data_IF_917451721693
#
_entry.id   IF_917451721693
#
_cell.length_a   1.000
_cell.length_b   1.000
_cell.length_c   1.000
_cell.angle_alpha   90.00
_cell.angle_beta   90.00
_cell.angle_gamma   90.00
#
_symmetry.space_group_name_H-M   'P 1'
#
loop_
_entity.id
_entity.type
_entity.pdbx_description
1 polymer ?
#
# COMPACT_ATOMS: atom_id res chain seq x y z
N UNK A 1 -41.51 -8.89 -26.10
CA UNK A 1 -40.22 -9.46 -25.03
C UNK A 1 -39.25 -8.76 -25.22
N UNK A 2 -38.78 -7.76 -24.60
CA UNK A 2 -37.21 -7.39 -25.18
C UNK A 2 -36.52 -8.22 -23.88
N UNK A 3 -35.06 -8.85 -24.59
CA UNK A 3 -34.40 -9.30 -23.87
C UNK A 3 -33.76 -8.15 -23.25
N UNK A 4 -33.73 -8.13 -21.91
CA UNK A 4 -33.34 -7.28 -21.06
C UNK A 4 -31.71 -7.43 -21.73
N UNK A 5 -30.92 -6.65 -22.30
CA UNK A 5 -29.65 -6.89 -21.85
C UNK A 5 -29.02 -7.05 -20.31
N UNK A 6 -28.30 -8.35 -20.34
CA UNK A 6 -27.42 -7.90 -18.59
C UNK A 6 -26.55 -6.65 -19.07
N UNK A 7 -26.32 -5.80 -18.37
CA UNK A 7 -25.36 -4.68 -18.48
C UNK A 7 -25.01 -5.44 -17.48
N UNK A 8 -23.57 -5.86 -17.64
CA UNK A 8 -22.58 -5.91 -16.70
C UNK A 8 -22.71 -4.48 -15.72
N UNK A 9 -23.08 -4.24 -14.58
CA UNK A 9 -22.46 -3.07 -14.04
C UNK A 9 -21.43 -2.77 -13.25
N UNK A 10 -20.56 -2.14 -14.39
CA UNK A 10 -19.15 -1.99 -14.62
C UNK A 10 -19.09 -0.37 -13.73
N UNK A 11 -18.60 -0.88 -12.16
CA UNK A 11 -18.59 0.33 -11.22
C UNK A 11 -17.23 1.22 -11.67
N UNK A 12 -17.96 2.26 -12.10
CA UNK A 12 -17.61 3.43 -12.23
C UNK A 12 -15.76 3.85 -11.80
N UNK A 13 -15.02 4.38 -12.59
CA UNK A 13 -13.84 5.26 -11.34
C UNK A 13 -14.60 6.39 -12.21
N UNK A 14 -13.28 7.81 -10.96
CA UNK A 14 -14.25 8.92 -10.98
C UNK A 14 -13.04 9.43 -12.33
N UNK A 15 -11.44 9.34 -11.80
CA UNK A 15 -10.92 9.93 -12.91
C UNK A 15 -9.88 9.15 -13.39
N UNK A 16 -9.86 8.97 -14.99
CA UNK A 16 -9.17 7.37 -15.58
C UNK A 16 -7.82 8.79 -16.32
N UNK A 17 -6.86 8.56 -16.26
CA UNK A 17 -6.36 9.34 -17.09
C UNK A 17 -5.30 8.39 -17.98
N UNK A 18 -4.84 8.48 -18.87
CA UNK A 18 -3.88 7.20 -19.74
C UNK A 18 -2.93 7.75 -20.74
N UNK A 19 -1.45 6.99 -20.43
CA UNK A 19 -0.13 7.61 -21.53
C UNK A 19 -0.52 8.55 -21.55
N UNK A 20 -0.28 9.69 -20.71
CA UNK A 20 -0.05 10.71 -20.47
C UNK A 20 0.94 11.13 -19.92
N UNK A 21 2.50 12.03 -20.57
CA UNK A 21 3.18 12.85 -20.16
C UNK A 21 3.13 14.23 -19.45
N UNK A 22 3.61 14.62 -18.50
CA UNK A 22 3.89 15.99 -18.25
C UNK A 22 2.57 16.42 -17.66
N UNK A 23 2.14 15.53 -16.62
CA UNK A 23 0.40 15.74 -16.16
C UNK A 23 0.69 16.60 -14.87
N UNK A 24 -0.37 17.29 -15.00
CA UNK A 24 -0.75 17.92 -13.55
C UNK A 24 -1.94 18.21 -13.22
N UNK A 25 -2.23 17.71 -11.59
CA UNK A 25 -3.60 17.99 -11.13
C UNK A 25 -3.22 18.07 -9.89
N UNK A 26 -3.50 19.67 -10.06
CA UNK A 26 -3.53 20.67 -8.72
C UNK A 26 -5.29 21.44 -8.14
N UNK A 27 -5.40 21.43 -7.22
CA UNK A 27 -6.37 21.94 -6.49
C UNK A 27 -7.70 21.48 -6.80
N UNK A 28 -7.60 19.97 -7.00
CA UNK A 28 -9.20 19.26 -7.56
C UNK A 28 -9.80 18.93 -6.28
N UNK A 29 -10.92 19.00 -6.09
CA UNK A 29 -12.29 17.44 -5.26
C UNK A 29 -12.58 16.41 -5.95
N UNK A 30 -12.51 15.49 -5.67
CA UNK A 30 -12.99 14.29 -5.90
C UNK A 30 -14.09 13.20 -4.97
N UNK A 31 -15.26 13.43 -5.00
CA UNK A 31 -16.06 12.96 -4.29
C UNK A 31 -17.18 11.63 -4.56
N UNK A 32 -16.84 10.43 -4.23
CA UNK A 32 -17.52 9.06 -4.51
C UNK A 32 -17.03 8.34 -5.56
N UNK A 33 -16.74 7.03 -5.52
CA UNK A 33 -16.56 6.31 -6.49
C UNK A 33 -17.61 5.35 -6.68
N UNK A 34 -17.68 4.27 -7.51
CA UNK A 34 -18.22 3.36 -7.16
C UNK A 34 -17.44 1.98 -7.23
N UNK A 35 -15.85 2.78 -7.57
CA UNK A 35 -14.25 1.99 -7.67
C UNK A 35 -13.37 2.51 -7.12
N UNK A 36 -12.58 2.76 -7.78
CA UNK A 36 -11.40 3.52 -7.48
C UNK A 36 -11.68 5.15 -8.16
N UNK A 37 -11.19 5.78 -7.19
CA UNK A 37 -11.32 7.19 -7.43
C UNK A 37 -10.10 7.31 -8.41
N UNK A 38 -9.01 7.72 -8.62
CA UNK A 38 -8.21 8.54 -9.57
C UNK A 38 -7.05 7.44 -9.56
N UNK A 39 -7.21 7.33 -11.42
CA UNK A 39 -6.11 6.18 -11.28
C UNK A 39 -5.04 6.81 -12.41
N UNK A 40 -3.66 6.79 -12.36
CA UNK A 40 -3.40 7.21 -13.50
C UNK A 40 -2.56 6.25 -14.32
N UNK A 41 -2.65 5.99 -15.27
CA UNK A 41 -2.28 4.63 -16.07
C UNK A 41 -1.30 5.17 -17.19
N UNK A 42 0.15 4.36 -16.82
CA UNK A 42 1.54 4.50 -17.48
C UNK A 42 1.61 6.07 -17.82
N UNK A 43 1.22 6.81 -17.07
CA UNK A 43 1.65 8.07 -16.82
C UNK A 43 3.04 8.72 -16.43
N UNK A 44 4.00 9.67 -17.10
CA UNK A 44 5.12 10.15 -16.86
C UNK A 44 5.26 11.64 -16.59
N UNK A 45 6.12 11.88 -15.27
CA UNK A 45 6.58 13.42 -15.08
C UNK A 45 4.91 13.86 -14.61
N UNK A 46 4.28 13.02 -13.46
CA UNK A 46 3.37 12.93 -12.98
C UNK A 46 3.60 14.42 -11.83
N UNK A 47 2.95 14.99 -11.33
CA UNK A 47 2.21 16.04 -10.40
C UNK A 47 1.28 15.95 -9.78
N UNK A 48 0.90 15.56 -9.23
CA UNK A 48 -0.23 15.74 -8.24
C UNK A 48 -0.26 16.82 -6.52
N UNK A 49 -0.75 17.65 -6.99
CA UNK A 49 -0.50 18.28 -5.63
C UNK A 49 -2.25 18.92 -5.26
N UNK A 50 -2.17 19.28 -4.06
CA UNK A 50 -3.78 19.70 -3.27
C UNK A 50 -4.97 18.87 -3.36
N UNK A 51 -4.77 17.72 -4.09
CA UNK A 51 -6.07 16.74 -4.22
C UNK A 51 -6.53 16.65 -3.16
N UNK A 52 -7.79 16.36 -3.29
CA UNK A 52 -8.81 16.02 -1.99
C UNK A 52 -9.63 15.04 -2.43
N UNK A 53 -9.64 13.92 -1.53
CA UNK A 53 -10.39 12.70 -2.20
C UNK A 53 -11.10 12.48 -0.91
N UNK A 54 -12.74 12.04 -1.05
CA UNK A 54 -13.82 11.99 -0.08
C UNK A 54 -14.59 10.45 -0.69
N UNK A 55 -13.99 9.24 -0.61
CA UNK A 55 -14.91 8.11 -0.63
C UNK A 55 -15.81 7.37 0.37
N UNK A 56 -17.12 7.40 0.60
CA UNK A 56 -17.58 6.64 1.92
C UNK A 56 -17.24 5.11 1.86
N UNK A 57 -17.77 4.77 3.16
CA UNK A 57 -17.99 2.96 2.89
C UNK A 57 -19.41 2.34 2.27
N UNK A 58 -19.71 3.41 1.37
CA UNK A 58 -21.09 2.64 0.77
C UNK A 58 -21.11 1.75 -0.55
N UNK A 59 -19.19 1.94 -0.65
CA UNK A 59 -18.81 1.19 -2.29
C UNK A 59 -17.98 0.82 -2.14
N UNK A 60 -17.68 -0.94 -2.76
CA UNK A 60 -16.94 -1.70 -2.57
C UNK A 60 -15.53 -1.36 -3.17
N UNK A 61 -14.60 -0.92 -2.99
CA UNK A 61 -13.06 -1.14 -3.77
C UNK A 61 -12.91 0.15 -4.15
N UNK A 62 -13.26 1.31 -3.19
CA UNK A 62 -12.83 2.48 -3.30
C UNK A 62 -11.81 3.75 -3.03
N UNK A 63 -10.46 2.84 -3.67
CA UNK A 63 -9.29 3.29 -3.45
C UNK A 63 -9.13 4.95 -3.77
N UNK A 64 -8.46 5.41 -3.05
CA UNK A 64 -8.13 7.22 -3.27
C UNK A 64 -7.18 7.47 -4.66
N UNK A 65 -5.86 7.01 -4.90
CA UNK A 65 -5.17 7.74 -5.60
C UNK A 65 -4.08 6.49 -5.90
N UNK A 66 -4.34 6.01 -7.33
CA UNK A 66 -3.80 4.83 -7.92
C UNK A 66 -2.91 5.12 -9.44
N UNK A 67 -1.66 5.31 -8.60
CA UNK A 67 -0.50 5.43 -9.58
C UNK A 67 0.24 4.29 -10.60
N UNK A 68 -0.66 3.72 -11.65
CA UNK A 68 -0.28 2.58 -12.06
C UNK A 68 0.74 2.49 -13.31
N UNK A 69 1.50 1.87 -13.56
CA UNK A 69 2.68 1.61 -13.85
C UNK A 69 3.47 3.33 -14.21
N UNK A 70 3.40 4.13 -12.92
CA UNK A 70 3.59 5.70 -13.48
C UNK A 70 5.24 5.43 -13.41
N UNK A 71 5.82 6.64 -14.17
CA UNK A 71 6.96 6.92 -13.82
C UNK A 71 7.09 8.41 -13.99
N UNK A 72 8.19 8.97 -12.72
CA UNK A 72 8.87 10.00 -12.17
C UNK A 72 7.22 10.00 -11.64
N UNK A 73 6.73 10.28 -9.83
CA UNK A 73 6.08 10.99 -9.60
C UNK A 73 5.95 11.30 -8.53
N UNK A 74 5.14 12.91 -8.32
CA UNK A 74 5.38 13.37 -7.39
C UNK A 74 3.66 13.98 -6.93
N UNK A 75 3.46 13.52 -5.25
CA UNK A 75 2.54 13.86 -5.40
C UNK A 75 2.63 14.29 -3.60
N UNK A 76 1.99 15.54 -3.33
CA UNK A 76 1.69 16.71 -2.36
C UNK A 76 0.69 17.10 -1.71
N UNK A 77 0.42 17.55 -0.54
CA UNK A 77 -0.14 18.40 0.06
C UNK A 77 -1.94 18.08 0.18
N UNK A 78 -1.92 16.50 -0.18
CA UNK A 78 -3.33 16.04 -0.43
C UNK A 78 -3.99 15.76 1.10
N UNK A 79 -5.19 15.68 0.86
CA UNK A 79 -6.17 14.87 1.79
C UNK A 79 -6.82 13.63 1.13
N UNK A 80 -6.61 12.65 1.76
CA UNK A 80 -7.26 11.52 1.13
C UNK A 80 -8.51 10.71 2.32
N UNK A 81 -9.38 10.45 1.67
CA UNK A 81 -10.51 9.84 2.81
C UNK A 81 -11.02 8.85 2.18
N UNK A 82 -10.18 7.94 2.15
CA UNK A 82 -10.95 6.64 1.01
C UNK A 82 -11.47 5.59 1.33
N UNK A 83 -12.30 4.73 1.14
CA UNK A 83 -12.73 3.63 1.39
C UNK A 83 -11.82 2.40 2.14
N UNK A 84 -11.28 2.21 0.46
CA UNK A 84 -10.14 0.94 0.36
C UNK A 84 -8.75 1.90 0.19
N UNK A 85 -7.83 1.66 -0.07
CA UNK A 85 -6.36 1.82 0.35
C UNK A 85 -6.24 3.00 -0.47
N UNK A 86 -5.81 4.35 0.75
CA UNK A 86 -5.68 5.94 0.14
C UNK A 86 -4.23 6.26 -1.21
N UNK A 87 -3.40 6.05 -0.64
CA UNK A 87 -2.33 5.87 -2.15
C UNK A 87 -2.21 4.83 -2.23
N UNK A 88 -2.36 4.01 -3.63
CA UNK A 88 -1.92 2.32 -4.29
C UNK A 88 -1.34 2.80 -5.55
N UNK A 89 0.24 2.50 -5.47
CA UNK A 89 0.91 2.35 -6.55
C UNK A 89 1.04 1.24 -7.07
N UNK A 90 0.61 1.03 -8.62
CA UNK A 90 0.54 -0.07 -8.91
C UNK A 90 1.22 -0.78 -10.11
N UNK A 91 1.06 -1.97 -10.80
CA UNK A 91 1.32 -2.46 -12.16
C UNK A 91 -0.01 -3.00 -12.71
N UNK A 92 -0.90 -3.38 -12.47
CA UNK A 92 -2.20 -4.16 -12.72
C UNK A 92 -2.45 -3.36 -14.70
N UNK A 93 -2.60 -2.41 -15.16
CA UNK A 93 -2.79 -2.20 -16.72
C UNK A 93 -1.97 -2.95 -17.59
N UNK A 94 -2.24 -3.32 -18.44
CA UNK A 94 -1.97 -4.32 -19.66
C UNK A 94 -2.00 -3.36 -20.84
N UNK A 95 -0.93 -3.33 -21.76
CA UNK A 95 0.45 -3.60 -21.24
C UNK A 95 1.34 -3.42 -19.94
N UNK A 96 1.42 -4.34 -19.35
CA UNK A 96 2.28 -3.26 -17.96
C UNK A 96 3.23 -2.61 -18.22
N UNK A 97 3.64 -1.19 -17.46
CA UNK A 97 5.31 -1.13 -17.28
C UNK A 97 5.42 -1.00 -15.56
N UNK A 98 7.09 -0.93 -15.87
CA UNK A 98 7.16 -0.78 -14.48
C UNK A 98 7.80 0.80 -13.54
N UNK A 99 6.66 0.81 -12.26
CA UNK A 99 6.29 1.71 -11.72
C UNK A 99 7.79 2.54 -11.01
N UNK A 100 8.24 3.48 -10.83
CA UNK A 100 9.82 4.19 -10.62
C UNK A 100 9.54 5.67 -10.29
N UNK A 101 10.56 5.52 -9.40
CA UNK A 101 10.36 7.14 -8.82
C UNK A 101 9.55 8.20 -8.46
N UNK A 102 8.60 7.65 -7.17
CA UNK A 102 7.40 8.20 -6.86
C UNK A 102 7.86 8.73 -5.50
N UNK A 103 7.66 10.10 -5.27
CA UNK A 103 7.78 10.74 -4.18
C UNK A 103 6.42 10.87 -3.44
N UNK A 104 5.98 10.79 -2.53
CA UNK A 104 4.75 10.91 -1.70
C UNK A 104 5.43 11.74 -0.81
N UNK A 105 4.62 13.17 -0.23
CA UNK A 105 5.04 13.75 1.09
C UNK A 105 3.55 14.96 1.14
N UNK A 106 4.15 15.33 2.53
CA UNK A 106 2.86 16.12 3.32
C UNK A 106 1.37 15.84 3.03
N UNK A 107 1.18 14.58 3.05
CA UNK A 107 -0.03 14.41 2.85
C UNK A 107 -1.17 13.05 4.05
N UNK A 108 -1.91 13.95 3.97
CA UNK A 108 -3.08 12.85 5.25
C UNK A 108 -4.20 12.19 4.45
N UNK A 109 -3.67 10.89 5.44
CA UNK A 109 -4.34 9.74 4.81
C UNK A 109 -5.50 8.98 5.93
N UNK A 110 -6.46 8.64 5.72
CA UNK A 110 -7.87 7.84 5.79
C UNK A 110 -8.00 6.87 5.12
N UNK A 111 -8.21 5.58 5.08
CA UNK A 111 -8.63 4.52 4.72
C UNK A 111 -9.86 3.99 5.92
N UNK A 112 -10.76 3.22 5.16
CA UNK A 112 -12.25 3.35 6.19
C UNK A 112 -11.94 1.87 6.38
N UNK A 113 -11.32 0.75 5.40
CA UNK A 113 -11.45 -0.20 5.41
C UNK A 113 -10.28 -1.55 4.92
N UNK A 114 -9.22 -0.21 4.64
CA UNK A 114 -8.05 -1.03 3.70
C UNK A 114 -6.53 -0.11 4.23
N UNK A 115 -5.88 0.11 3.92
CA UNK A 115 -4.49 0.42 3.63
C UNK A 115 -4.08 2.16 3.77
N UNK A 116 -3.40 2.55 4.43
CA UNK A 116 -3.02 3.77 4.42
C UNK A 116 -2.42 3.95 2.91
N UNK A 117 -1.13 3.26 3.03
CA UNK A 117 -0.20 3.01 1.81
C UNK A 117 0.01 1.49 1.43
N UNK A 118 -0.78 1.54 -0.04
CA UNK A 118 -0.83 -0.04 -0.30
C UNK A 118 0.21 -0.29 -1.42
N UNK A 119 1.72 -0.01 -1.36
CA UNK A 119 2.39 -0.54 -2.43
C UNK A 119 2.46 -1.63 -2.81
N UNK A 120 1.74 -1.94 -4.46
CA UNK A 120 2.14 -3.22 -5.00
C UNK A 120 0.35 -3.81 -5.01
N UNK A 121 0.18 -5.01 -4.29
CA UNK A 121 -0.74 -5.36 -4.84
C UNK A 121 -0.82 -6.17 -6.07
N UNK A 122 -1.31 -5.62 -7.27
CA UNK A 122 -1.17 -5.72 -8.63
C UNK A 122 0.13 -5.09 -8.94
N UNK A 123 0.86 -6.13 -9.28
CA UNK A 123 2.62 -5.82 -9.40
C UNK A 123 3.13 -6.59 -10.94
N UNK A 124 2.10 -6.54 -11.67
CA UNK A 124 2.44 -7.14 -13.47
C UNK A 124 3.96 -6.78 -13.89
N UNK A 125 4.68 -6.21 -13.70
CA UNK A 125 6.18 -5.44 -13.47
C UNK A 125 7.81 -6.50 -14.04
N UNK A 126 8.07 -5.93 -14.25
CA UNK A 126 9.96 -6.69 -13.79
C UNK A 126 9.98 -6.32 -12.82
N UNK A 127 10.24 -4.50 -12.37
CA UNK A 127 10.35 -3.90 -11.38
C UNK A 127 9.43 -3.25 -10.39
N UNK A 128 9.50 -2.67 -9.78
CA UNK A 128 8.66 -1.89 -9.00
C UNK A 128 9.39 -1.18 -7.63
N UNK A 129 10.00 -0.17 -8.33
CA UNK A 129 11.44 0.24 -7.10
C UNK A 129 11.38 2.39 -6.80
N UNK A 130 12.16 2.19 -6.26
CA UNK A 130 12.83 3.75 -6.21
C UNK A 130 11.26 4.89 -5.18
N UNK A 131 11.21 4.06 -4.13
CA UNK A 131 9.88 5.23 -3.94
C UNK A 131 10.18 6.08 -2.97
N UNK A 132 9.90 7.20 -2.41
CA UNK A 132 9.45 7.42 -0.97
C UNK A 132 8.60 8.48 -0.62
N UNK A 133 8.12 7.99 0.48
CA UNK A 133 6.92 8.22 1.50
C UNK A 133 7.60 9.09 2.68
N UNK A 134 7.29 10.76 2.51
CA UNK A 134 7.97 11.13 3.78
C UNK A 134 6.82 12.13 3.99
N UNK A 135 6.63 12.40 5.58
CA UNK A 135 6.29 13.21 6.20
C UNK A 135 4.81 13.05 5.25
N UNK A 136 4.24 12.23 6.38
CA UNK A 136 2.85 11.53 5.75
C UNK A 136 1.91 11.25 7.12
N UNK A 137 0.83 12.08 7.11
CA UNK A 137 0.23 11.53 8.98
C UNK A 137 -0.92 10.39 8.14
N UNK A 138 -1.22 8.91 8.85
CA UNK A 138 -2.18 8.10 8.78
C UNK A 138 -3.13 8.08 9.92
N UNK A 139 -3.84 9.06 9.68
CA UNK A 139 -4.85 8.83 10.49
C UNK A 139 -5.91 7.74 10.68
N UNK A 140 -5.81 7.13 9.84
CA UNK A 140 -6.22 5.34 9.86
C UNK A 140 -6.12 4.72 8.61
N UNK A 141 -6.08 3.42 9.02
CA UNK A 141 -5.91 2.50 8.26
C UNK A 141 -5.89 1.23 8.99
N UNK A 142 -6.24 0.00 8.35
CA UNK A 142 -6.51 -1.01 9.21
C UNK A 142 -4.87 -1.70 8.82
N UNK A 143 -4.11 -1.28 8.07
CA UNK A 143 -2.86 -1.87 7.37
C UNK A 143 -1.90 -0.24 7.51
N UNK A 144 -0.81 0.26 7.56
CA UNK A 144 -0.71 1.80 7.86
C UNK A 144 0.13 1.49 6.42
N UNK A 145 1.16 0.58 6.07
CA UNK A 145 1.96 0.01 5.50
C UNK A 145 1.92 -1.04 4.74
N UNK A 146 1.40 -1.28 3.49
CA UNK A 146 1.14 -2.71 2.91
C UNK A 146 2.47 -2.85 1.60
N UNK A 147 2.82 -3.54 2.02
CA UNK A 147 4.02 -4.22 0.57
C UNK A 147 3.50 -5.39 -0.03
N UNK A 148 2.84 -5.44 -0.81
CA UNK A 148 2.77 -6.83 -1.82
C UNK A 148 3.01 -6.92 -3.18
N UNK A 149 4.14 -7.90 -3.07
CA UNK A 149 4.30 -8.72 -4.04
C UNK A 149 3.65 -9.81 -4.85
N UNK A 150 2.87 -9.67 -5.59
CA UNK A 150 1.86 -11.18 -6.24
C UNK A 150 2.49 -11.41 -7.77
N UNK A 151 2.84 -10.96 -8.41
CA UNK A 151 2.86 -10.91 -9.84
C UNK A 151 3.99 -11.18 -10.45
N UNK A 152 5.47 -11.11 -9.72
CA UNK A 152 6.94 -11.18 -9.72
C UNK A 152 7.43 -10.48 -10.07
N UNK A 153 7.24 -9.04 -9.54
CA UNK A 153 8.01 -7.47 -9.48
C UNK A 153 9.57 -7.96 -8.79
N UNK A 154 10.63 -7.56 -8.71
CA UNK A 154 11.56 -7.20 -7.74
C UNK A 154 11.21 -5.64 -7.45
N UNK A 155 10.77 -6.10 -6.20
CA UNK A 155 10.27 -4.02 -5.33
C UNK A 155 11.31 -4.26 -4.47
N UNK A 156 11.80 -3.14 -4.85
CA UNK A 156 12.66 -2.42 -4.43
C UNK A 156 13.48 -0.63 -4.56
N UNK A 157 13.93 -0.68 -2.72
CA UNK A 157 14.35 0.77 -2.78
C UNK A 157 13.12 1.40 -2.06
N UNK A 158 12.49 1.29 -1.53
CA UNK A 158 11.15 2.14 -0.80
C UNK A 158 11.36 2.50 0.10
N UNK A 159 11.59 3.75 0.63
CA UNK A 159 11.70 4.62 2.22
C UNK A 159 10.09 5.21 2.75
N UNK A 160 9.71 4.93 3.96
CA UNK A 160 8.86 5.48 4.50
C UNK A 160 9.46 6.40 5.62
N UNK A 161 9.70 7.58 5.58
CA UNK A 161 10.21 8.81 6.38
C UNK A 161 9.62 9.54 6.96
N UNK A 162 9.32 9.92 8.29
CA UNK A 162 8.68 10.81 9.17
C UNK A 162 7.18 10.67 8.92
N UNK A 163 7.00 9.42 9.46
CA UNK A 163 5.29 9.02 9.12
C UNK A 163 4.50 9.36 10.17
N UNK A 164 3.44 9.67 10.95
CA UNK A 164 2.33 9.80 11.83
C UNK A 164 1.27 9.08 11.77
N UNK A 165 1.36 8.74 12.96
CA UNK A 165 0.45 6.97 12.41
C UNK A 165 -0.50 7.61 13.99
N UNK A 166 -1.42 7.78 13.81
CA UNK A 166 -2.55 8.29 14.97
C UNK A 166 -3.53 6.87 15.40
N UNK A 167 -3.96 5.86 14.46
CA UNK A 167 -4.45 4.54 14.52
C UNK A 167 -5.88 4.74 15.36
N UNK A 168 -6.91 5.68 14.80
CA UNK A 168 -8.24 5.58 15.30
C UNK A 168 -8.81 3.77 14.67
N UNK A 169 -8.99 3.28 15.76
CA UNK A 169 -9.48 1.58 15.72
C UNK A 169 -10.98 2.12 16.45
N UNK A 170 -11.58 1.67 15.21
CA UNK A 170 -12.83 1.73 15.41
C UNK A 170 -13.35 0.39 15.44
N UNK A 171 -13.93 -0.32 16.01
CA UNK A 171 -14.50 -1.69 16.03
C UNK A 171 -15.58 -1.76 15.14
N UNK A 172 -14.66 -2.43 13.42
CA UNK A 172 -15.31 -2.02 12.46
C UNK A 172 -14.96 -3.51 11.71
N UNK A 173 -15.06 -4.57 12.21
CA UNK A 173 -14.56 -5.66 11.13
C UNK A 173 -14.57 -5.20 9.86
N UNK A 174 -13.22 -5.55 9.21
CA UNK A 174 -12.93 -5.86 7.96
C UNK A 174 -13.54 -6.75 7.12
N UNK A 175 -15.10 -6.58 6.30
CA UNK A 175 -15.62 -6.80 5.95
C UNK A 175 -15.23 -7.37 4.44
N UNK A 176 -14.45 -7.24 3.96
CA UNK A 176 -14.06 -7.43 2.44
C UNK A 176 -12.92 -7.76 1.90
N UNK A 177 -11.54 -7.28 2.34
CA UNK A 177 -10.74 -7.88 1.56
C UNK A 177 -9.18 -9.11 2.45
N UNK A 178 -9.57 -9.26 3.62
CA UNK A 178 -9.15 -10.06 3.75
C UNK A 178 -9.71 -11.50 3.69
N UNK A 179 -11.07 -11.66 3.09
CA UNK A 179 -11.99 -12.57 2.40
C UNK A 179 -11.11 -13.26 1.12
N UNK A 180 -10.38 -12.61 0.64
CA UNK A 180 -9.43 -13.22 -0.29
C UNK A 180 -8.17 -13.86 -0.62
N UNK A 181 -7.86 -13.89 0.97
CA UNK A 181 -6.41 -14.50 1.76
C UNK A 181 -7.13 -15.44 2.62
N UNK A 182 -7.80 -16.31 1.98
CA UNK A 182 -8.35 -17.84 2.94
C UNK A 182 -7.18 -18.95 2.18
N UNK A 183 -5.90 -18.76 2.87
CA UNK A 183 -5.13 -19.90 3.42
C UNK A 183 -5.91 -20.64 3.90
N UNK A 184 -6.11 -22.07 4.05
CA UNK A 184 -6.97 -22.23 4.83
C UNK A 184 -6.38 -23.08 6.01
N UNK A 185 -7.32 -22.22 7.15
CA UNK A 185 -6.57 -22.55 8.57
C UNK A 185 -5.79 -21.09 8.83
N UNK A 186 -5.92 -19.78 8.39
CA UNK A 186 -6.07 -18.14 8.72
C UNK A 186 -7.35 -17.75 9.60
N UNK A 187 -6.97 -17.53 10.71
CA UNK A 187 -7.98 -17.64 11.51
C UNK A 187 -8.36 -15.93 11.11
N UNK A 188 -9.50 -15.87 10.86
CA UNK A 188 -10.28 -14.22 11.04
C UNK A 188 -9.53 -13.51 12.43
N UNK A 189 -9.30 -12.56 11.76
CA UNK A 189 -8.81 -11.59 12.81
C UNK A 189 -9.17 -11.20 14.32
N UNK A 190 -8.92 -12.28 15.24
CA UNK A 190 -9.22 -12.44 16.63
C UNK A 190 -8.33 -11.13 17.35
N UNK A 191 -9.16 -10.37 17.61
CA UNK A 191 -8.86 -8.76 18.62
C UNK A 191 -8.19 -7.82 17.98
N UNK A 192 -8.40 -7.14 17.04
CA UNK A 192 -8.48 -5.64 16.74
C UNK A 192 -6.79 -4.94 16.70
N UNK A 193 -6.19 -5.79 15.80
CA UNK A 193 -4.73 -5.93 15.70
C UNK A 193 -4.42 -4.89 14.24
N UNK A 194 -3.62 -3.58 14.35
CA UNK A 194 -3.54 -2.69 13.02
C UNK A 194 -1.68 -2.96 13.06
N UNK A 195 -1.20 -3.52 11.81
CA UNK A 195 -0.22 -3.49 11.54
C UNK A 195 0.55 -1.94 11.14
N UNK A 196 1.65 -1.57 11.31
CA UNK A 196 2.58 -0.71 10.91
C UNK A 196 2.86 -0.72 9.63
N UNK A 197 3.47 -1.87 9.49
CA UNK A 197 3.79 -3.04 8.17
C UNK A 197 3.73 -4.43 8.02
N UNK A 198 3.07 -4.44 7.04
CA UNK A 198 2.43 -5.49 5.81
C UNK A 198 3.31 -5.97 5.12
N UNK A 199 4.39 -6.93 5.33
CA UNK A 199 5.09 -7.38 3.59
C UNK A 199 4.40 -8.27 3.18
N UNK A 200 4.44 -8.80 1.93
CA UNK A 200 4.03 -9.87 1.14
C UNK A 200 5.01 -10.38 0.55
N UNK A 201 5.34 -11.34 0.18
CA UNK A 201 5.67 -11.81 -1.22
C UNK A 201 5.15 -13.65 -1.23
N UNK A 202 4.23 -13.71 -2.20
CA UNK A 202 3.68 -14.81 -2.86
C UNK A 202 3.27 -14.89 -3.67
N UNK A 203 2.73 -15.98 -4.94
CA UNK A 203 2.01 -16.24 -6.10
C UNK A 203 0.79 -15.68 -6.55
N UNK A 204 -0.08 -14.60 -7.21
CA UNK A 204 -1.40 -14.57 -7.25
C UNK A 204 -2.04 -15.66 -8.06
N UNK A 205 -1.43 -16.75 -8.99
CA UNK A 205 -1.86 -17.92 -9.51
C UNK A 205 -0.41 -19.02 -9.40
N UNK A 206 -0.81 -20.02 -9.74
CA UNK A 206 0.22 -20.83 -10.24
C UNK A 206 0.92 -21.03 -11.50
N UNK A 207 0.12 -19.85 -12.29
CA UNK A 207 1.13 -19.10 -13.58
C UNK A 207 1.59 -18.43 -13.11
N UNK A 208 1.29 -16.96 -12.27
CA UNK A 208 2.43 -16.05 -11.64
C UNK A 208 3.90 -16.39 -11.05
N UNK A 209 4.67 -15.66 -11.77
CA UNK A 209 5.88 -15.30 -11.23
C UNK A 209 5.99 -14.68 -9.91
N UNK A 210 7.04 -15.35 -9.00
CA UNK A 210 6.94 -15.38 -7.52
C UNK A 210 8.38 -13.98 -8.08
N UNK A 211 7.93 -12.89 -6.84
CA UNK A 211 8.72 -11.95 -6.86
C UNK A 211 9.59 -11.69 -5.97
N UNK A 212 10.24 -10.53 -4.98
CA UNK A 212 10.82 -10.19 -4.34
C UNK A 212 10.79 -8.91 -3.70
N UNK A 213 10.87 -8.68 -2.05
CA UNK A 213 11.02 -7.26 -1.69
C UNK A 213 12.19 -7.01 -1.26
N UNK A 214 12.98 -6.08 -1.32
CA UNK A 214 14.33 -5.72 -1.34
C UNK A 214 14.29 -4.36 -0.58
N UNK A 215 15.54 -4.06 0.25
CA UNK A 215 16.03 -2.62 0.31
C UNK A 215 15.28 -1.79 1.00
N UNK A 216 14.07 -1.98 2.00
CA UNK A 216 12.88 -1.77 2.99
C UNK A 216 13.26 -0.30 3.95
N UNK A 217 13.34 0.52 4.13
CA UNK A 217 13.89 1.43 5.21
C UNK A 217 12.33 2.22 5.58
N UNK A 218 11.90 2.05 7.02
CA UNK A 218 11.19 3.03 7.94
C UNK A 218 12.22 3.31 8.64
N UNK A 219 12.27 4.85 8.53
CA UNK A 219 13.21 5.57 9.42
C UNK A 219 11.87 6.75 10.13
N UNK A 220 11.78 7.60 11.34
CA UNK A 220 11.57 8.00 12.28
C UNK A 220 10.17 8.02 12.17
N UNK A 221 9.54 6.97 12.67
CA UNK A 221 7.66 6.34 12.28
C UNK A 221 7.57 6.78 13.73
N UNK A 222 6.18 7.60 13.96
CA UNK A 222 5.72 7.46 15.01
C UNK A 222 4.23 6.61 15.47
N UNK A 223 3.86 5.77 15.98
CA UNK A 223 2.80 5.49 16.21
C UNK A 223 2.64 5.29 17.60
N UNK A 224 1.92 5.84 18.50
CA UNK A 224 1.56 6.16 19.78
C UNK A 224 0.61 5.28 20.47
N UNK A 225 0.08 4.38 19.26
CA UNK A 225 -0.51 2.59 19.87
C UNK A 225 -0.01 1.60 19.41
N UNK A 226 0.05 0.48 20.13
CA UNK A 226 0.66 -0.35 19.17
C UNK A 226 0.04 -1.27 18.31
N UNK A 227 0.98 -1.23 17.30
CA UNK A 227 1.09 -2.11 16.09
C UNK A 227 1.85 -2.76 15.52
N UNK A 228 1.71 -3.77 14.87
CA UNK A 228 2.70 -5.03 14.28
C UNK A 228 3.55 -4.81 12.98
N UNK A 229 4.55 -5.31 12.63
CA UNK A 229 5.57 -5.62 11.47
C UNK A 229 6.03 -6.95 11.37
N UNK A 230 5.26 -7.23 10.14
CA UNK A 230 5.12 -8.60 9.64
C UNK A 230 5.86 -8.69 8.47
N UNK A 231 6.64 -9.66 8.60
CA UNK A 231 7.22 -10.01 7.06
C UNK A 231 6.58 -11.61 6.79
N UNK A 232 6.33 -12.02 5.37
CA UNK A 232 5.38 -12.96 5.08
C UNK A 232 6.08 -13.49 3.79
N UNK A 233 7.53 -14.50 3.42
CA UNK A 233 7.62 -14.33 2.26
C UNK A 233 7.29 -15.66 1.73
N UNK A 234 7.92 -16.38 0.50
CA UNK A 234 7.42 -17.43 -0.07
C UNK A 234 8.89 -18.31 -0.28
N UNK A 235 9.04 -19.62 -0.17
CA UNK A 235 10.17 -20.17 -0.72
C UNK A 235 10.53 -19.83 -2.23
N UNK A 236 11.60 -19.34 -2.60
CA UNK A 236 12.56 -19.00 -4.17
C UNK A 236 13.11 -20.34 -4.35
N UNK A 237 12.75 -20.79 -6.10
CA UNK A 237 13.82 -21.54 -6.50
C UNK A 237 15.12 -21.53 -6.00
N UNK A 238 16.00 -20.66 -5.93
CA UNK A 238 16.88 -20.02 -6.18
C UNK A 238 17.46 -20.26 -4.44
N UNK A 239 16.28 -21.20 -3.69
CA UNK A 239 16.76 -20.93 -2.39
C UNK A 239 16.97 -19.81 -1.21
N UNK A 240 17.24 -18.48 -2.12
CA UNK A 240 17.28 -17.22 -1.03
C UNK A 240 15.88 -16.94 -0.34
N UNK A 241 15.62 -16.44 0.50
CA UNK A 241 14.76 -15.29 1.00
C UNK A 241 13.93 -14.35 0.40
N UNK A 242 12.56 -14.35 -0.04
CA UNK A 242 12.05 -13.36 -0.80
C UNK A 242 12.13 -11.98 -0.63
N UNK A 243 12.09 -12.15 1.17
CA UNK A 243 12.26 -10.67 0.99
C UNK A 243 13.25 -10.32 2.20
N UNK A 244 14.23 -9.51 1.75
CA UNK A 244 15.64 -9.04 2.62
C UNK A 244 15.99 -7.36 3.33
N UNK A 245 16.65 -7.72 3.70
CA UNK A 245 16.83 -5.85 3.94
C UNK A 245 15.86 -4.82 4.28
N UNK A 246 15.07 -5.25 5.21
CA UNK A 246 13.93 -4.51 6.01
C UNK A 246 14.58 -4.17 7.05
N UNK A 247 14.55 -2.63 7.60
CA UNK A 247 15.13 -1.88 8.45
C UNK A 247 14.35 -1.03 9.17
N UNK A 248 14.22 -0.47 10.04
CA UNK A 248 13.28 0.01 10.92
C UNK A 248 14.28 1.16 11.86
N UNK A 249 14.54 2.31 11.86
CA UNK A 249 15.13 3.09 12.15
C UNK A 249 14.26 4.02 13.15
N UNK A 250 14.73 4.82 14.42
CA UNK A 250 14.23 5.17 15.18
C UNK A 250 12.70 4.93 15.05
N UNK A 251 12.43 4.05 14.74
CA UNK A 251 10.70 4.05 15.07
C UNK A 251 10.13 3.87 16.60
N UNK A 252 9.15 4.64 16.95
CA UNK A 252 8.30 4.47 17.89
C UNK A 252 7.03 3.98 18.04
N UNK A 253 7.09 3.15 18.91
CA UNK A 253 5.59 1.87 19.10
C UNK A 253 5.45 2.09 19.97
N UNK A 254 3.68 2.65 20.91
CA UNK A 254 3.05 2.56 21.73
C UNK A 254 4.12 3.14 23.24
N UNK A 255 4.42 4.21 22.51
CA UNK A 255 5.76 5.32 23.13
C UNK A 255 7.00 4.85 23.48
N UNK A 256 7.32 3.17 22.89
CA UNK A 256 8.85 2.94 23.36
C UNK A 256 9.31 2.73 21.55
N UNK A 257 10.50 3.64 21.75
CA UNK A 257 11.77 3.49 20.75
C UNK A 257 12.29 2.40 20.32
N UNK A 258 11.89 1.46 19.56
CA UNK A 258 12.25 0.24 19.40
C UNK A 258 13.51 -0.18 19.56
N UNK A 259 14.46 -1.14 20.20
CA UNK A 259 15.38 -1.24 20.19
C UNK A 259 16.01 -2.67 19.65
N UNK A 260 14.91 -3.46 19.98
CA UNK A 260 14.57 -5.27 19.43
C UNK A 260 13.60 -5.20 18.72
N UNK A 261 13.36 -6.16 18.06
CA UNK A 261 12.75 -6.69 17.32
C UNK A 261 11.10 -6.80 17.81
N UNK A 262 11.09 -7.28 19.19
CA UNK A 262 10.21 -7.39 20.39
C UNK A 262 9.18 -5.85 20.60
N UNK A 263 10.49 -4.91 21.44
CA UNK A 263 9.89 -3.40 21.04
C UNK A 263 9.13 -3.11 19.98
N UNK A 264 9.02 -3.39 18.58
CA UNK A 264 7.98 -3.26 17.55
C UNK A 264 7.26 -4.35 17.12
N UNK A 265 6.95 -5.26 18.07
CA UNK A 265 6.39 -6.62 18.00
C UNK A 265 6.45 -6.57 16.04
N UNK A 266 7.62 -7.08 16.02
CA UNK A 266 8.37 -7.27 14.45
C UNK A 266 8.38 -8.33 14.39
N UNK A 267 7.99 -9.60 13.69
CA UNK A 267 8.08 -10.70 12.86
C UNK A 267 8.37 -10.94 11.10
N UNK A 268 8.80 -12.30 11.41
CA UNK A 268 9.21 -12.71 10.37
C UNK A 268 8.86 -14.35 10.15
N UNK A 269 8.29 -14.83 8.95
CA UNK A 269 8.25 -16.27 8.67
C UNK A 269 10.35 -17.09 7.75
N UNK A 270 10.10 -17.95 7.52
CA UNK A 270 11.49 -18.72 7.62
C UNK A 270 12.20 -18.02 5.93
N UNK A 271 10.92 -17.38 5.26
CA UNK A 271 11.34 -17.09 3.62
C UNK A 271 12.01 -15.56 4.06
N UNK A 272 12.13 -14.81 5.04
CA UNK A 272 11.90 -13.24 5.49
C UNK A 272 13.18 -13.37 6.60
N UNK A 273 13.93 -12.05 6.09
CA UNK A 273 15.13 -11.89 6.47
C UNK A 273 14.38 -11.19 7.89
N UNK A 274 15.52 -11.10 9.05
CA UNK A 274 14.69 -10.97 10.48
C UNK A 274 14.45 -9.06 9.88
N UNK A 275 13.50 -8.58 10.28
CA UNK A 275 13.56 -7.11 10.56
C UNK A 275 14.57 -6.62 11.47
N UNK A 276 15.80 -5.40 10.79
CA UNK A 276 16.83 -5.04 11.52
C UNK A 276 16.44 -3.56 11.85
N UNK A 277 16.48 -3.76 13.42
CA UNK A 277 16.34 -2.61 14.04
C UNK A 277 17.25 -1.73 14.41
N UNK A 278 17.32 -0.32 14.37
CA UNK A 278 18.45 0.52 14.55
C UNK A 278 17.97 1.93 15.21
N UNK A 279 18.21 2.09 16.59
CA UNK A 279 18.15 3.15 17.70
C UNK A 279 19.15 3.62 17.66
N UNK A 280 19.20 5.38 17.22
CA UNK A 280 20.72 6.26 16.96
C UNK A 280 20.62 7.34 18.03
N UNK A 281 19.24 7.31 19.35
CA UNK A 281 19.08 7.89 20.45
C UNK A 281 19.20 7.07 21.70
#
# INVERSE_FOLDING_TARGET
MQKERNVRKIAGRCLVILDTQNLTIRNVTVRESYSWNVQLVRCDKVHVDTLRIFSSARNSNGDGLDPDGCIDVLIENCLILSEDDSISPKAAWKPARSPKNHHVRNCILWAQNATGIAAGDETNSETFSDMLFENVDILRANTMIRLFVADGADMHNITFRNLWIEEYSMHVQDQGFDEHVRFEGANKRTDGQTYLLHAYVHKRNDASKLGMIRNVLLENIHAPRAVKATLTGAQRPDGKTSITGVVMRDCTVAGVCGKTAADLKASNNEFAEPIKIECTH
#
